data_IF_013179083656
#
_entry.id   IF_013179083656
#
_cell.length_a   1.000
_cell.length_b   1.000
_cell.length_c   1.000
_cell.angle_alpha   90.00
_cell.angle_beta   90.00
_cell.angle_gamma   90.00
#
_symmetry.space_group_name_H-M   'P 1'
#
loop_
_entity.id
_entity.type
_entity.pdbx_description
1 polymer ?
#
# COMPACT_ATOMS: atom_id res chain seq x y z
N UNK A 1 18.66 -7.51 24.06
CA UNK A 1 17.51 -8.67 23.23
C UNK A 1 17.46 -7.94 21.84
N UNK A 2 18.03 -8.45 21.34
CA UNK A 2 17.69 -7.83 19.64
C UNK A 2 16.43 -8.54 18.74
N UNK A 3 15.62 -7.66 18.87
CA UNK A 3 14.25 -8.01 17.92
C UNK A 3 14.62 -8.53 16.37
N UNK A 4 13.90 -9.79 16.09
CA UNK A 4 14.18 -10.19 14.88
C UNK A 4 12.73 -10.03 13.92
N UNK A 5 13.19 -8.49 13.01
CA UNK A 5 11.66 -8.55 12.69
C UNK A 5 11.44 -9.30 10.94
N UNK A 6 9.82 -9.57 10.79
CA UNK A 6 10.06 -10.08 9.32
C UNK A 6 10.31 -9.24 8.02
N UNK A 7 10.99 -9.58 6.87
CA UNK A 7 10.94 -8.90 5.91
C UNK A 7 9.72 -8.38 5.37
N UNK A 8 10.03 -7.18 5.01
CA UNK A 8 8.73 -6.48 4.21
C UNK A 8 8.01 -6.80 3.63
N UNK A 9 8.46 -7.68 2.30
CA UNK A 9 7.40 -8.39 1.43
C UNK A 9 6.85 -10.08 2.53
N UNK A 10 7.00 -9.66 3.39
CA UNK A 10 6.25 -10.56 4.62
C UNK A 10 4.99 -9.89 5.40
N UNK A 11 5.10 -9.27 5.56
CA UNK A 11 4.48 -8.00 6.26
C UNK A 11 3.33 -7.39 5.64
N UNK A 12 2.08 -7.11 6.55
CA UNK A 12 0.82 -6.20 5.84
C UNK A 12 1.24 -4.63 6.92
N UNK A 13 1.50 -4.19 5.82
CA UNK A 13 1.60 -2.47 6.68
C UNK A 13 -0.03 -1.59 6.67
N UNK A 14 -0.70 -1.15 7.64
CA UNK A 14 -1.65 -0.28 7.77
C UNK A 14 -0.88 1.47 7.45
N UNK A 15 -1.10 2.16 6.58
CA UNK A 15 -1.02 3.22 6.60
C UNK A 15 -1.80 4.65 6.11
N UNK A 16 -2.08 5.00 7.66
CA UNK A 16 -2.54 6.76 7.81
C UNK A 16 -2.21 8.05 7.45
N UNK A 17 -3.04 8.31 6.61
CA UNK A 17 -2.75 9.63 5.85
C UNK A 17 -1.51 9.33 4.15
N UNK A 18 -2.27 8.03 3.63
CA UNK A 18 -2.14 7.42 2.88
C UNK A 18 -2.50 7.81 1.35
N UNK A 19 -3.28 9.50 1.43
CA UNK A 19 -3.69 9.56 0.90
C UNK A 19 -2.33 10.79 -0.30
N UNK A 20 -1.49 11.31 0.42
CA UNK A 20 -0.77 12.42 0.03
C UNK A 20 0.48 12.34 0.76
N UNK A 21 1.99 12.83 0.32
CA UNK A 21 3.06 13.81 1.05
C UNK A 21 3.40 12.21 1.29
N UNK A 22 3.96 12.04 2.57
CA UNK A 22 5.08 10.90 3.14
C UNK A 22 4.46 9.79 3.15
N UNK A 23 2.76 10.06 3.73
CA UNK A 23 2.21 8.57 3.55
C UNK A 23 2.00 7.71 2.36
N UNK A 24 1.89 8.48 1.78
CA UNK A 24 1.58 8.38 -0.17
C UNK A 24 3.12 7.58 -0.57
N UNK A 25 3.82 8.26 -0.36
CA UNK A 25 5.25 8.04 -0.74
C UNK A 25 5.46 6.62 -0.27
N UNK A 26 5.46 6.59 1.51
CA UNK A 26 5.54 5.06 1.77
C UNK A 26 5.07 3.98 1.64
N UNK A 27 3.65 4.14 1.55
CA UNK A 27 3.11 3.35 0.81
C UNK A 27 3.28 2.84 -0.42
N UNK A 28 3.74 3.43 -1.48
CA UNK A 28 4.24 2.92 -3.08
C UNK A 28 5.57 2.40 -2.85
N UNK A 29 6.65 3.10 -1.35
CA UNK A 29 7.96 2.26 -1.55
C UNK A 29 7.77 1.10 -0.65
N UNK A 30 6.63 0.76 0.40
CA UNK A 30 6.65 -0.44 0.94
C UNK A 30 5.90 -1.65 0.18
N UNK A 31 4.86 -0.70 -0.65
CA UNK A 31 4.76 -1.95 -1.72
C UNK A 31 5.64 -2.58 -3.12
N UNK A 32 6.23 -1.68 -3.60
CA UNK A 32 7.47 -2.08 -3.90
C UNK A 32 8.30 -2.82 -3.73
N UNK A 33 8.35 -2.91 -2.69
CA UNK A 33 9.39 -3.61 -1.66
C UNK A 33 8.65 -4.83 -1.53
N UNK A 34 7.60 -5.14 -1.83
CA UNK A 34 6.47 -6.15 -1.70
C UNK A 34 6.17 -6.85 -0.92
N UNK A 35 5.50 -5.66 0.49
CA UNK A 35 4.81 -5.35 1.39
C UNK A 35 3.17 -5.27 0.95
N UNK A 36 2.57 -5.65 1.56
CA UNK A 36 1.03 -5.41 1.28
C UNK A 36 0.74 -4.68 2.06
N UNK A 37 -0.15 -3.57 1.51
CA UNK A 37 -0.27 -1.84 2.23
C UNK A 37 -1.65 -2.29 2.38
N UNK A 38 -2.20 -1.46 3.62
CA UNK A 38 -3.71 -1.00 3.30
C UNK A 38 -3.50 0.62 3.76
N UNK A 39 -4.26 1.36 2.49
CA UNK A 39 -4.12 3.20 2.68
C UNK A 39 -5.33 3.30 3.11
N UNK A 40 -5.18 4.23 4.40
CA UNK A 40 -6.05 4.95 5.07
C UNK A 40 -5.93 6.15 5.10
N UNK A 41 -7.77 6.74 4.86
CA UNK A 41 -7.12 8.26 3.76
C UNK A 41 -8.76 8.95 4.06
N UNK A 42 -9.15 10.16 4.33
CA UNK A 42 -10.41 11.04 4.68
C UNK A 42 -10.74 10.82 3.00
N UNK A 43 -10.07 11.13 1.71
CA UNK A 43 -10.21 11.99 0.84
C UNK A 43 -10.03 10.49 -0.40
N UNK A 44 -11.28 9.86 -0.72
CA UNK A 44 -11.23 8.64 -1.61
C UNK A 44 -10.56 8.63 -2.89
N UNK A 45 -10.24 10.04 -3.59
CA UNK A 45 -10.32 10.26 -4.93
C UNK A 45 -8.78 10.17 -4.61
N UNK A 46 -8.08 10.63 -3.55
CA UNK A 46 -6.32 10.67 -3.78
C UNK A 46 -5.87 9.39 -3.54
N UNK A 47 -6.78 8.31 -2.31
CA UNK A 47 -6.42 7.09 -2.18
C UNK A 47 -6.61 6.77 -3.50
N UNK A 48 -7.77 6.45 -4.36
CA UNK A 48 -7.54 5.69 -5.53
C UNK A 48 -6.77 5.88 -6.42
N UNK A 49 -6.27 7.23 -6.67
CA UNK A 49 -4.69 7.60 -7.05
C UNK A 49 -3.22 6.91 -6.43
N UNK A 50 -3.37 6.62 -5.51
CA UNK A 50 -2.47 6.00 -4.92
C UNK A 50 -2.09 4.96 -5.24
N UNK A 51 -3.27 4.19 -4.87
CA UNK A 51 -3.61 2.95 -5.55
C UNK A 51 -3.28 2.47 -6.71
N UNK A 52 -3.77 3.36 -7.81
CA UNK A 52 -3.71 3.04 -8.91
C UNK A 52 -2.04 3.21 -9.93
N UNK A 53 -1.74 3.89 -8.66
CA UNK A 53 0.00 4.51 -9.00
C UNK A 53 0.29 3.27 -8.68
N UNK A 54 0.13 2.50 -7.17
CA UNK A 54 0.83 1.38 -6.56
C UNK A 54 1.07 0.55 -7.79
N UNK A 55 -0.85 0.10 -8.42
CA UNK A 55 -1.07 -1.03 -9.43
C UNK A 55 -0.15 -0.99 -10.71
N UNK A 56 -0.18 -0.02 -11.07
CA UNK A 56 1.15 0.60 -12.51
C UNK A 56 2.72 0.48 -12.03
N UNK A 57 2.91 -0.09 -10.95
CA UNK A 57 4.27 -0.09 -10.42
C UNK A 57 4.42 -1.57 -10.75
N UNK A 58 3.40 -2.49 -10.90
CA UNK A 58 3.55 -3.74 -10.67
C UNK A 58 3.05 -4.46 -9.07
N UNK A 59 2.00 -3.49 -8.56
CA UNK A 59 0.98 -3.63 -8.03
C UNK A 59 0.15 -4.85 -8.50
N UNK A 60 -0.23 -5.57 -7.66
CA UNK A 60 -1.71 -6.26 -6.93
C UNK A 60 -2.53 -5.51 -6.35
N UNK A 61 -3.41 -5.03 -6.66
CA UNK A 61 -4.37 -4.22 -5.83
C UNK A 61 -5.68 -4.52 -6.43
N UNK A 62 -6.36 -4.70 -5.37
CA UNK A 62 -7.79 -4.61 -4.75
C UNK A 62 -8.22 -3.76 -4.14
N UNK A 63 -9.49 -2.78 -4.85
CA UNK A 63 -10.16 -1.91 -4.21
C UNK A 63 -11.42 -2.43 -3.37
N UNK A 64 -10.97 -2.97 -2.57
CA UNK A 64 -12.11 -3.32 -1.78
C UNK A 64 -12.99 -2.25 -0.33
N UNK A 65 -14.12 -1.41 -0.84
CA UNK A 65 -14.05 -0.45 0.06
C UNK A 65 -14.72 -1.25 1.62
N UNK A 66 -13.81 -2.01 2.15
CA UNK A 66 -14.24 -2.35 3.62
C UNK A 66 -14.84 -0.88 4.76
N UNK A 67 -15.78 -0.32 4.71
CA UNK A 67 -16.42 0.49 5.24
C UNK A 67 -15.62 1.04 6.69
N UNK A 68 -15.13 1.88 7.40
CA UNK A 68 -15.78 2.30 8.27
C UNK A 68 -16.09 4.13 7.75
N UNK A 69 -17.32 4.37 8.08
CA UNK A 69 -18.39 5.08 7.32
C UNK A 69 -17.56 6.97 6.92
N UNK A 70 -16.53 7.03 7.30
CA UNK A 70 -15.99 8.18 6.89
C UNK A 70 -14.41 7.88 6.41
N UNK A 71 -13.64 6.95 6.36
CA UNK A 71 -12.43 6.66 5.97
C UNK A 71 -12.60 5.39 4.40
N UNK A 72 -12.14 5.73 3.72
CA UNK A 72 -11.66 4.60 2.17
C UNK A 72 -10.65 3.94 3.03
N UNK A 73 -10.54 2.33 2.90
CA UNK A 73 -9.47 1.40 2.92
C UNK A 73 -9.10 0.95 1.73
N UNK A 74 -7.92 1.12 1.24
CA UNK A 74 -7.44 -0.04 -0.12
C UNK A 74 -6.58 -1.04 0.19
N UNK A 75 -6.28 -1.86 -0.21
CA UNK A 75 -5.74 -3.44 -0.56
C UNK A 75 -4.69 -3.15 -1.69
N UNK A 76 -3.18 -3.05 -1.70
CA UNK A 76 -2.68 -3.32 -2.50
C UNK A 76 -1.46 -4.25 -2.36
N UNK A 77 -0.78 -5.47 -2.84
CA UNK A 77 0.32 -6.16 -3.01
C UNK A 77 1.08 -5.87 -3.95
N UNK A 78 2.37 -5.50 -3.71
CA UNK A 78 3.01 -5.72 -4.89
C UNK A 78 3.54 -6.96 -5.48
N UNK A 79 3.41 -8.17 -6.54
CA UNK A 79 4.37 -8.85 -6.82
C UNK A 79 4.85 -8.21 -8.05
N UNK A 80 6.43 -8.02 -8.01
CA UNK A 80 7.15 -7.71 -9.24
C UNK A 80 7.66 -9.25 -9.74
N UNK A 81 6.53 -9.20 -10.43
CA UNK A 81 6.63 -10.67 -11.49
C UNK A 81 7.97 -10.05 -12.12
N UNK A 82 9.00 -10.67 -12.30
CA UNK A 82 10.01 -10.83 -12.88
C UNK A 82 10.57 -9.37 -13.10
N UNK A 83 11.61 -9.25 -12.68
CA UNK A 83 12.94 -8.53 -13.14
C UNK A 83 14.23 -9.84 -13.11
N UNK A 84 13.95 -10.35 -14.08
CA UNK A 84 14.93 -10.93 -14.76
C UNK A 84 15.87 -10.24 -15.46
N UNK A 85 17.05 -9.45 -14.93
CA UNK A 85 18.51 -9.50 -15.68
C UNK A 85 19.20 -10.34 -15.70
#
# INVERSE_FOLDING_TARGET
MKLKLKPLREQVMVITGASSGIGAATAKMAAERGAKVVLVGRQENRLNSVLNDIVRGGGVGDADQAGFDRYGVYFARAQLYGRSA
#
